data_IF_547642410955
#
_entry.id   IF_547642410955
#
_cell.length_a   1.000
_cell.length_b   1.000
_cell.length_c   1.000
_cell.angle_alpha   90.00
_cell.angle_beta   90.00
_cell.angle_gamma   90.00
#
_symmetry.space_group_name_H-M   'P 1'
#
loop_
_entity.id
_entity.type
_entity.pdbx_description
1 polymer ?
#
# COMPACT_ATOMS: atom_id res chain seq x y z
N UNK A 1 -59.77 6.51 -24.19
CA UNK A 1 -59.36 5.56 -23.40
C UNK A 1 -57.84 6.39 -23.26
N UNK A 2 -57.79 6.80 -22.11
CA UNK A 2 -56.36 7.43 -21.78
C UNK A 2 -55.46 6.30 -21.24
N UNK A 3 -54.09 6.51 -22.16
CA UNK A 3 -52.84 5.32 -21.72
C UNK A 3 -52.31 5.97 -20.32
N UNK A 4 -53.04 5.65 -19.11
CA UNK A 4 -52.70 6.38 -17.92
C UNK A 4 -52.20 4.82 -17.24
N UNK A 5 -50.37 4.50 -17.15
CA UNK A 5 -49.54 3.97 -16.21
C UNK A 5 -48.29 3.40 -17.08
N UNK A 6 -47.41 3.92 -17.26
CA UNK A 6 -46.18 3.76 -17.96
C UNK A 6 -45.12 4.44 -16.71
N UNK A 7 -45.65 5.68 -15.81
CA UNK A 7 -45.07 6.81 -15.39
C UNK A 7 -44.32 6.32 -14.28
N UNK A 8 -45.43 5.49 -13.07
CA UNK A 8 -44.93 5.35 -11.76
C UNK A 8 -43.85 3.88 -11.59
N UNK A 9 -43.83 2.81 -12.71
CA UNK A 9 -43.07 2.42 -12.96
C UNK A 9 -41.51 2.56 -13.51
N UNK A 10 -41.45 2.98 -14.38
CA UNK A 10 -40.30 3.45 -14.75
C UNK A 10 -39.40 4.41 -13.21
N UNK A 11 -40.21 5.01 -12.36
CA UNK A 11 -39.50 6.44 -11.32
C UNK A 11 -39.23 5.04 -10.57
N UNK A 12 -40.27 3.85 -10.19
CA UNK A 12 -39.44 3.10 -9.00
C UNK A 12 -38.12 2.31 -9.35
N UNK A 13 -38.12 1.61 -10.57
CA UNK A 13 -37.25 0.47 -11.15
C UNK A 13 -35.73 1.48 -11.44
N UNK A 14 -35.33 2.84 -11.65
CA UNK A 14 -34.40 3.35 -11.72
C UNK A 14 -33.62 3.94 -10.75
N UNK A 15 -34.31 4.02 -9.46
CA UNK A 15 -33.54 3.79 -7.79
C UNK A 15 -32.79 2.31 -7.51
N UNK A 16 -34.08 1.47 -8.06
CA UNK A 16 -33.81 -0.31 -7.54
C UNK A 16 -32.58 -0.38 -8.51
N UNK A 17 -32.71 -0.01 -9.64
CA UNK A 17 -31.21 -0.61 -10.48
C UNK A 17 -29.98 0.41 -9.72
N UNK A 18 -30.04 1.60 -9.30
CA UNK A 18 -28.74 2.26 -8.93
C UNK A 18 -28.55 1.42 -7.80
N UNK A 19 -29.83 0.71 -7.02
CA UNK A 19 -29.08 0.33 -5.68
C UNK A 19 -28.73 -0.78 -5.79
N UNK A 20 -28.91 -2.00 -6.33
CA UNK A 20 -28.78 -2.93 -6.90
C UNK A 20 -27.07 -2.94 -7.25
N UNK A 21 -26.62 -1.95 -8.15
CA UNK A 21 -25.56 -1.46 -8.61
C UNK A 21 -24.67 -1.48 -7.36
N UNK A 22 -25.37 -0.18 -7.14
CA UNK A 22 -24.08 -0.04 -6.02
C UNK A 22 -23.70 -1.30 -4.85
N UNK A 23 -24.87 -2.15 -4.53
CA UNK A 23 -24.70 -3.12 -3.97
C UNK A 23 -23.82 -4.51 -4.32
N UNK A 24 -23.73 -4.41 -6.11
CA UNK A 24 -22.99 -5.34 -6.57
C UNK A 24 -21.57 -5.06 -6.56
N UNK A 25 -21.13 -3.55 -6.64
CA UNK A 25 -19.92 -2.91 -6.39
C UNK A 25 -18.82 -2.76 -5.22
N UNK A 26 -20.09 -2.86 -4.50
CA UNK A 26 -19.14 -2.45 -2.58
C UNK A 26 -18.95 -4.36 -2.71
N UNK A 27 -19.65 -5.30 -2.84
CA UNK A 27 -19.44 -6.67 -2.53
C UNK A 27 -18.35 -6.87 -3.92
N UNK A 28 -17.96 -6.47 -4.90
CA UNK A 28 -16.73 -6.92 -5.60
C UNK A 28 -15.39 -6.27 -4.84
N UNK A 29 -15.88 -5.08 -4.60
CA UNK A 29 -14.92 -4.14 -4.06
C UNK A 29 -13.85 -4.92 -2.21
N UNK A 30 -15.04 -5.00 -2.06
CA UNK A 30 -15.02 -6.52 -0.35
C UNK A 30 -14.06 -7.56 -0.47
N UNK A 31 -14.73 -8.47 -2.17
CA UNK A 31 -13.98 -9.95 -2.15
C UNK A 31 -12.39 -9.54 -2.68
N UNK A 32 -12.58 -7.84 -3.31
CA UNK A 32 -11.12 -8.26 -4.08
C UNK A 32 -10.26 -7.87 -3.05
N UNK A 33 -10.37 -6.96 -1.60
CA UNK A 33 -10.08 -6.64 -0.74
C UNK A 33 -9.11 -7.45 -0.11
N UNK A 34 -10.59 -9.11 0.44
CA UNK A 34 -10.17 -9.69 1.30
C UNK A 34 -9.42 -10.60 0.43
N UNK A 35 -9.41 -10.82 -0.97
CA UNK A 35 -8.45 -11.41 -1.97
C UNK A 35 -6.94 -11.02 -1.49
N UNK A 36 -6.59 -9.69 -1.57
CA UNK A 36 -5.54 -8.79 -1.39
C UNK A 36 -4.62 -9.39 -0.21
N UNK A 37 -6.00 -8.83 1.10
CA UNK A 37 -5.39 -9.28 2.65
C UNK A 37 -4.76 -10.62 2.72
N UNK A 38 -5.81 -11.51 1.82
CA UNK A 38 -5.08 -13.08 1.86
C UNK A 38 -3.33 -13.45 1.44
N UNK A 39 -3.81 -12.75 -0.03
CA UNK A 39 -2.44 -13.19 -0.43
C UNK A 39 -0.87 -11.97 0.32
N UNK A 40 -1.25 -10.65 1.03
CA UNK A 40 -0.42 -10.10 1.80
C UNK A 40 0.08 -11.24 3.33
N UNK A 41 -1.15 -12.11 4.06
CA UNK A 41 -0.89 -12.43 4.66
C UNK A 41 0.18 -14.00 4.32
N UNK A 42 0.08 -14.64 3.81
CA UNK A 42 0.69 -15.34 2.71
C UNK A 42 2.20 -15.45 2.29
N UNK A 43 2.38 -13.94 1.98
CA UNK A 43 3.88 -13.28 1.53
C UNK A 43 4.60 -12.77 2.73
N UNK A 44 3.99 -12.66 3.53
CA UNK A 44 4.52 -12.24 5.05
C UNK A 44 5.06 -13.27 5.82
N UNK A 45 4.01 -14.76 5.98
CA UNK A 45 4.44 -16.03 6.65
C UNK A 45 5.03 -16.82 5.67
N UNK A 46 5.76 -16.35 4.46
CA UNK A 46 6.59 -17.17 3.25
C UNK A 46 8.13 -16.46 4.31
N UNK A 47 7.83 -14.75 4.36
CA UNK A 47 8.82 -14.30 4.56
C UNK A 47 9.60 -14.39 5.63
N UNK A 48 8.45 -14.91 7.02
CA UNK A 48 8.92 -15.31 8.25
C UNK A 48 9.75 -17.01 7.99
N UNK A 49 9.37 -17.67 7.08
CA UNK A 49 9.77 -18.85 7.12
C UNK A 49 11.20 -18.70 6.29
N UNK A 50 11.49 -18.14 4.99
CA UNK A 50 12.85 -17.22 4.84
C UNK A 50 13.79 -17.01 5.78
N UNK A 51 13.16 -15.90 6.66
CA UNK A 51 14.02 -15.58 7.46
C UNK A 51 14.61 -16.51 8.99
N UNK A 52 13.51 -17.35 8.95
CA UNK A 52 13.62 -18.53 9.86
C UNK A 52 14.73 -19.79 9.36
N UNK A 53 14.73 -20.27 7.71
CA UNK A 53 15.89 -20.52 7.14
C UNK A 53 17.50 -20.25 7.65
N UNK A 54 17.16 -18.43 6.98
CA UNK A 54 18.29 -18.19 7.26
C UNK A 54 19.01 -18.35 8.57
N UNK A 55 18.28 -17.92 9.72
CA UNK A 55 18.46 -18.35 10.80
C UNK A 55 19.43 -19.37 11.35
N UNK A 56 18.42 -20.25 10.98
CA UNK A 56 19.32 -22.06 11.07
C UNK A 56 20.40 -22.57 10.45
N UNK A 57 20.76 -21.21 9.27
CA UNK A 57 21.99 -21.88 8.61
C UNK A 57 23.26 -20.91 9.38
N UNK A 58 22.89 -20.15 10.27
CA UNK A 58 23.38 -19.54 10.80
C UNK A 58 25.14 -19.75 11.39
N UNK A 59 25.15 -20.67 11.67
CA UNK A 59 26.87 -21.26 11.24
C UNK A 59 28.11 -20.91 10.12
N UNK A 60 27.05 -20.35 9.33
CA UNK A 60 27.99 -19.94 8.25
C UNK A 60 27.00 -18.88 7.15
N UNK A 61 27.67 -17.62 8.15
CA UNK A 61 27.40 -16.23 7.83
C UNK A 61 27.28 -16.10 6.57
N UNK A 62 28.50 -16.59 5.63
CA UNK A 62 28.86 -16.21 4.16
C UNK A 62 28.26 -16.97 3.33
N UNK A 63 27.36 -17.69 3.39
CA UNK A 63 25.59 -18.62 2.90
C UNK A 63 24.32 -18.13 2.62
N UNK A 64 23.98 -16.61 3.92
CA UNK A 64 22.51 -16.17 3.18
C UNK A 64 22.30 -15.94 1.56
N UNK A 65 23.38 -15.49 1.07
CA UNK A 65 22.85 -15.08 -0.46
C UNK A 65 22.39 -16.20 -1.46
N UNK A 66 23.53 -17.60 -0.98
CA UNK A 66 23.25 -18.46 -1.52
C UNK A 66 22.49 -19.30 -1.33
N UNK A 67 22.02 -19.43 -0.05
CA UNK A 67 20.46 -19.90 0.56
C UNK A 67 19.01 -19.60 0.14
N UNK A 68 19.28 -18.27 -0.20
CA UNK A 68 18.02 -17.24 -0.69
C UNK A 68 18.16 -17.67 -2.36
N UNK A 69 19.14 -17.88 -2.94
CA UNK A 69 19.15 -18.23 -4.76
C UNK A 69 18.99 -19.49 -4.83
N UNK A 70 19.02 -20.55 -3.95
CA UNK A 70 18.78 -22.15 -3.71
C UNK A 70 17.15 -21.93 -3.46
N UNK A 71 16.74 -21.15 -2.33
CA UNK A 71 14.95 -21.65 -2.24
C UNK A 71 14.42 -20.98 -3.18
N UNK A 72 14.62 -19.82 -3.87
CA UNK A 72 13.78 -19.04 -4.79
C UNK A 72 13.50 -20.53 -6.09
N UNK A 73 15.09 -20.95 -6.44
CA UNK A 73 15.05 -21.84 -7.44
C UNK A 73 14.33 -23.19 -7.02
N UNK A 74 14.14 -23.81 -5.99
CA UNK A 74 13.66 -24.81 -5.60
C UNK A 74 12.03 -24.58 -5.64
N UNK A 75 11.42 -23.49 -5.13
CA UNK A 75 10.13 -22.79 -5.26
C UNK A 75 9.97 -22.54 -6.68
N UNK A 76 10.67 -22.24 -7.38
CA UNK A 76 10.39 -21.80 -8.96
C UNK A 76 9.78 -23.17 -9.53
N UNK A 77 10.27 -24.17 -9.37
CA UNK A 77 10.85 -25.39 -10.15
C UNK A 77 9.38 -26.19 -9.51
N UNK A 78 8.95 -26.21 -8.76
CA UNK A 78 8.00 -26.94 -7.67
C UNK A 78 6.36 -25.87 -7.83
N UNK A 79 6.35 -24.42 -7.73
CA UNK A 79 5.14 -23.76 -7.76
C UNK A 79 5.05 -22.57 -8.65
N UNK A 80 6.16 -22.75 -9.55
CA UNK A 80 5.95 -21.89 -10.58
C UNK A 80 6.69 -20.34 -10.34
N UNK A 81 6.18 -19.22 -11.29
CA UNK A 81 6.55 -18.10 -11.52
C UNK A 81 6.64 -17.35 -10.62
N UNK A 82 6.11 -17.08 -9.33
CA UNK A 82 5.57 -16.26 -8.18
C UNK A 82 6.87 -15.80 -7.72
N UNK A 83 8.06 -16.79 -7.25
CA UNK A 83 9.28 -17.13 -6.45
C UNK A 83 10.46 -16.84 -7.13
N UNK A 84 10.42 -15.55 -7.86
CA UNK A 84 11.45 -15.35 -8.42
C UNK A 84 12.61 -14.86 -7.21
N UNK A 85 14.13 -14.83 -7.22
CA UNK A 85 14.72 -14.75 -6.53
C UNK A 85 14.56 -12.60 -5.90
N UNK A 86 14.05 -11.84 -6.63
CA UNK A 86 13.76 -10.75 -6.70
C UNK A 86 12.22 -10.42 -5.32
N UNK A 87 11.07 -11.57 -6.17
CA UNK A 87 10.02 -11.64 -5.05
C UNK A 87 10.23 -12.15 -3.59
N UNK A 88 10.93 -13.53 -3.60
CA UNK A 88 11.37 -13.89 -2.08
C UNK A 88 12.05 -13.06 -1.55
N UNK A 89 12.56 -12.27 -2.44
CA UNK A 89 13.80 -11.18 -1.26
C UNK A 89 12.99 -10.35 -0.72
N UNK A 90 12.25 -10.12 -1.81
CA UNK A 90 10.74 -8.66 -0.89
C UNK A 90 9.82 -9.37 0.32
N UNK A 91 9.32 -10.74 -0.30
CA UNK A 91 8.90 -11.25 1.07
C UNK A 91 9.62 -11.45 2.54
N UNK A 92 10.74 -11.65 2.49
CA UNK A 92 11.88 -11.30 3.22
C UNK A 92 11.82 -10.23 4.11
N UNK A 93 12.20 -8.95 3.57
CA UNK A 93 12.35 -8.12 3.37
C UNK A 93 10.54 -7.03 4.11
N UNK A 94 9.72 -7.42 3.47
CA UNK A 94 8.57 -7.51 4.10
C UNK A 94 8.06 -7.89 5.47
N UNK A 95 8.36 -8.93 5.87
CA UNK A 95 8.49 -9.97 7.12
C UNK A 95 9.14 -8.96 8.03
N UNK A 96 10.82 -8.71 7.54
CA UNK A 96 11.55 -7.97 8.44
C UNK A 96 11.00 -6.50 8.80
N UNK A 97 10.35 -5.87 8.04
CA UNK A 97 10.01 -4.71 8.12
C UNK A 97 8.22 -4.26 8.75
N UNK A 98 7.61 -4.97 8.49
CA UNK A 98 6.82 -5.21 9.14
C UNK A 98 6.11 -6.22 10.35
N UNK A 99 6.91 -6.23 11.31
CA UNK A 99 6.92 -7.48 12.61
C UNK A 99 5.75 -7.89 13.11
N UNK A 100 4.76 -6.76 12.53
CA UNK A 100 3.33 -6.92 13.22
C UNK A 100 2.54 -6.98 11.75
N UNK A 101 1.95 -8.46 11.54
CA UNK A 101 1.09 -8.37 10.02
C UNK A 101 -0.49 -7.53 10.48
N UNK A 102 -1.10 -7.46 11.39
CA UNK A 102 -2.16 -6.47 11.64
C UNK A 102 -1.68 -4.95 11.24
N UNK A 103 -0.82 -4.44 11.31
CA UNK A 103 -0.32 -2.95 10.55
C UNK A 103 -0.06 -2.76 9.39
N UNK A 104 -0.20 -4.24 8.64
CA UNK A 104 -0.21 -4.19 7.26
C UNK A 104 -1.71 -3.13 6.72
N UNK A 105 -1.99 -2.77 5.59
CA UNK A 105 -2.74 -2.21 5.05
C UNK A 105 -3.25 -3.26 3.78
N UNK A 106 -4.47 -3.62 4.12
CA UNK A 106 -4.98 -4.61 2.83
C UNK A 106 -5.28 -3.43 2.14
N UNK A 107 -5.68 -2.68 2.19
CA UNK A 107 -5.74 -1.35 1.06
C UNK A 107 -4.61 -1.39 -0.29
N UNK A 108 -3.74 -1.45 -0.11
CA UNK A 108 -2.49 -1.24 -0.36
C UNK A 108 -2.06 -2.65 -0.87
N UNK A 109 -1.81 -3.08 -2.83
CA UNK A 109 -1.09 -3.94 -2.88
C UNK A 109 -0.03 -4.27 -3.08
N UNK A 110 0.26 -6.01 -3.25
CA UNK A 110 1.73 -6.39 -3.17
C UNK A 110 2.75 -5.08 -4.20
N UNK A 111 2.41 -5.04 -4.88
CA UNK A 111 3.57 -4.49 -6.29
C UNK A 111 3.80 -2.54 -5.20
N UNK A 112 2.64 -2.42 -4.34
CA UNK A 112 2.75 -1.38 -3.66
C UNK A 112 3.80 -1.37 -2.41
N UNK A 113 3.17 -2.32 -1.84
CA UNK A 113 4.42 -2.83 -0.91
C UNK A 113 6.03 -2.99 -1.37
N UNK A 114 6.19 -3.82 -3.04
CA UNK A 114 7.29 -3.86 -3.39
C UNK A 114 7.89 -2.73 -3.17
N UNK A 115 7.46 -1.78 -3.70
CA UNK A 115 7.87 -0.16 -3.91
C UNK A 115 8.35 0.41 -2.74
N UNK A 116 7.33 0.70 -1.85
CA UNK A 116 7.62 0.94 -0.16
C UNK A 116 9.03 0.05 0.53
N UNK A 117 9.05 -0.76 0.39
CA UNK A 117 10.47 -1.87 0.33
C UNK A 117 11.63 -1.24 0.23
N UNK A 118 11.58 -0.24 -1.34
CA UNK A 118 12.71 -0.06 -1.58
C UNK A 118 13.44 1.17 -0.21
N UNK A 119 12.37 1.86 0.26
CA UNK A 119 12.64 2.98 1.28
C UNK A 119 13.34 2.56 2.60
N UNK A 120 14.59 2.61 2.79
CA UNK A 120 15.42 1.92 3.96
C UNK A 120 14.95 2.62 5.50
N UNK A 121 14.75 3.97 5.26
CA UNK A 121 14.35 4.66 6.19
C UNK A 121 12.27 4.58 6.75
N UNK A 122 12.46 4.15 8.08
CA UNK A 122 11.07 3.50 8.78
C UNK A 122 10.17 4.47 8.51
N UNK A 123 10.13 5.81 9.00
CA UNK A 123 9.45 7.12 9.32
C UNK A 123 9.14 7.40 7.45
N UNK A 124 10.25 7.95 6.87
CA UNK A 124 9.82 7.88 5.49
C UNK A 124 8.62 6.86 4.55
N UNK A 125 9.34 5.85 4.55
CA UNK A 125 8.70 4.65 4.64
C UNK A 125 7.27 4.68 4.93
N UNK A 126 6.68 4.54 6.05
CA UNK A 126 5.36 5.08 6.53
C UNK A 126 4.68 6.15 5.96
N UNK A 127 5.37 7.57 6.46
CA UNK A 127 4.58 8.23 5.35
C UNK A 127 4.46 8.25 3.87
N UNK A 128 4.87 7.42 2.62
CA UNK A 128 4.46 7.21 1.68
C UNK A 128 3.08 6.08 1.63
N UNK A 129 3.46 5.30 2.59
CA UNK A 129 2.13 4.05 3.14
C UNK A 129 0.86 5.01 3.33
N UNK A 130 0.91 6.05 4.07
CA UNK A 130 -0.27 6.67 4.73
C UNK A 130 -0.42 7.24 3.69
N UNK A 131 0.12 7.78 2.85
CA UNK A 131 -0.13 8.86 1.70
C UNK A 131 -0.68 7.87 0.75
N UNK A 132 -0.41 7.02 0.03
CA UNK A 132 -0.69 5.88 -0.71
C UNK A 132 -2.24 5.51 -0.61
N UNK A 133 -2.84 5.29 1.16
CA UNK A 133 -3.80 4.87 1.47
C UNK A 133 -4.95 5.93 1.78
N UNK A 134 -4.50 7.22 2.46
CA UNK A 134 -5.06 8.41 2.11
C UNK A 134 -5.26 8.86 0.74
N UNK A 135 -4.97 9.16 0.15
CA UNK A 135 -5.25 9.56 -1.31
C UNK A 135 -5.68 8.69 -2.41
N UNK A 136 -5.33 7.10 -2.21
CA UNK A 136 -5.66 6.03 -2.78
C UNK A 136 -4.89 5.95 -4.52
N UNK A 137 -3.39 6.24 -4.20
CA UNK A 137 -2.57 6.35 -5.12
C UNK A 137 -2.33 4.97 -5.98
N UNK A 138 -2.15 4.75 -6.78
CA UNK A 138 -2.01 3.97 -8.02
C UNK A 138 0.23 3.70 -7.66
N UNK A 139 0.13 2.40 -7.51
CA UNK A 139 1.66 2.26 -7.58
C UNK A 139 2.35 3.04 -8.52
N UNK A 140 1.92 3.74 -9.95
CA UNK A 140 2.39 4.38 -10.63
C UNK A 140 2.75 5.78 -10.07
N UNK A 141 1.38 6.06 -9.03
CA UNK A 141 1.95 7.25 -8.92
C UNK A 141 2.81 7.43 -7.41
N UNK A 142 2.53 6.95 -6.88
CA UNK A 142 3.33 6.04 -5.39
C UNK A 142 4.76 6.18 -6.10
N UNK A 143 5.16 5.32 -7.36
CA UNK A 143 6.51 5.49 -7.44
C UNK A 143 6.78 7.27 -7.83
N UNK A 144 5.95 7.81 -8.77
CA UNK A 144 6.68 8.90 -9.24
C UNK A 144 6.39 10.07 -7.84
N UNK A 145 5.44 9.99 -6.67
CA UNK A 145 5.52 10.66 -5.45
C UNK A 145 7.26 10.47 -4.61
N UNK A 146 7.30 9.18 -4.76
CA UNK A 146 8.46 8.82 -4.42
C UNK A 146 10.00 9.74 -5.09
N UNK A 147 9.77 9.82 -6.39
CA UNK A 147 10.78 9.93 -7.38
C UNK A 147 11.20 11.38 -7.08
N UNK A 148 10.02 12.38 -7.02
CA UNK A 148 9.75 13.90 -6.94
C UNK A 148 9.81 14.21 -5.39
N UNK A 149 10.53 12.99 -4.37
CA UNK A 149 10.76 13.49 -3.15
C UNK A 149 9.89 14.30 -2.36
N UNK A 150 8.73 14.06 -2.38
CA UNK A 150 7.69 14.78 -1.74
C UNK A 150 8.05 14.63 -0.47
N UNK A 151 8.25 13.35 0.39
CA UNK A 151 8.46 13.80 1.95
C UNK A 151 9.36 15.08 2.42
N UNK A 152 10.69 14.52 1.34
CA UNK A 152 11.67 15.85 1.45
C UNK A 152 11.01 17.27 1.25
N UNK A 153 10.64 17.69 0.44
CA UNK A 153 10.14 18.48 -0.21
C UNK A 153 9.07 19.67 1.27
N UNK A 154 8.07 18.42 1.74
CA UNK A 154 7.30 18.60 3.12
C UNK A 154 8.08 19.08 4.02
N UNK A 155 9.38 18.37 4.80
CA UNK A 155 9.94 18.78 5.35
C UNK A 155 10.75 20.01 5.53
N UNK A 156 10.96 20.27 4.19
CA UNK A 156 11.67 21.28 3.95
C UNK A 156 10.85 23.18 3.87
N UNK A 157 9.80 22.86 3.80
CA UNK A 157 8.73 23.92 2.91
C UNK A 157 8.07 24.46 4.16
N UNK A 158 8.53 23.62 5.84
CA UNK A 158 7.99 24.30 6.94
C UNK A 158 8.62 24.26 7.90
N UNK A 159 10.41 24.26 7.64
CA UNK A 159 11.75 24.32 8.63
C UNK A 159 11.54 23.13 9.90
N UNK A 160 12.36 23.27 10.69
CA UNK A 160 12.83 22.06 11.27
C UNK A 160 12.29 21.36 12.62
N UNK A 161 10.88 22.25 12.32
CA UNK A 161 9.81 21.88 13.70
C UNK A 161 9.05 20.84 12.89
N UNK A 162 9.47 19.74 12.20
CA UNK A 162 8.32 19.80 10.99
C UNK A 162 8.22 18.01 10.59
N UNK A 163 9.20 17.31 11.11
CA UNK A 163 9.34 15.90 10.80
C UNK A 163 8.09 14.95 11.83
N UNK A 164 7.95 15.70 13.04
CA UNK A 164 6.65 15.38 13.92
C UNK A 164 5.48 15.53 12.90
N UNK A 165 5.08 16.73 13.01
CA UNK A 165 4.28 17.43 12.16
C UNK A 165 3.84 16.76 10.86
N UNK A 166 4.38 16.69 9.66
CA UNK A 166 4.69 16.18 8.73
C UNK A 166 3.69 14.65 9.04
N UNK A 167 4.78 13.31 9.68
CA UNK A 167 3.54 12.33 9.93
C UNK A 167 2.48 12.18 10.62
N UNK A 168 2.26 13.22 11.72
CA UNK A 168 0.83 13.24 12.32
C UNK A 168 -0.05 13.74 11.15
N UNK A 169 0.10 14.23 10.45
CA UNK A 169 -0.90 14.89 9.60
C UNK A 169 -1.16 13.68 8.59
N UNK A 170 -0.15 13.00 7.91
CA UNK A 170 -0.28 12.05 7.59
C UNK A 170 -1.09 10.71 8.03
N UNK A 171 -0.89 10.96 9.30
CA UNK A 171 -2.02 9.83 10.07
C UNK A 171 -3.54 10.13 10.30
N UNK A 172 -3.32 11.57 10.30
CA UNK A 172 -4.72 12.16 10.30
C UNK A 172 -5.46 12.16 8.77
N UNK A 173 -4.83 11.85 7.92
CA UNK A 173 -5.45 11.52 6.77
C UNK A 173 -5.12 12.64 5.94
N UNK A 174 -4.75 13.74 5.89
CA UNK A 174 -4.86 14.43 5.07
C UNK A 174 -3.53 14.48 3.52
N UNK A 175 -4.26 14.71 2.33
CA UNK A 175 -3.75 14.42 1.15
C UNK A 175 -3.07 15.26 1.14
N UNK A 176 -1.58 15.58 0.91
CA UNK A 176 -0.82 16.61 0.25
C UNK A 176 -0.71 16.50 -0.88
N UNK A 177 -1.57 16.20 -1.97
CA UNK A 177 -1.31 16.26 -3.27
C UNK A 177 -2.26 17.20 -3.95
N UNK A 178 -3.23 17.66 -3.05
CA UNK A 178 -4.41 18.40 -3.38
C UNK A 178 -3.75 20.16 -3.20
N UNK A 179 -4.09 20.91 -4.12
CA UNK A 179 -3.70 22.21 -4.22
C UNK A 179 -3.44 23.17 -3.16
N UNK A 180 -4.35 23.08 -2.89
CA UNK A 180 -5.24 23.61 -1.02
C UNK A 180 -4.56 23.59 0.11
N UNK A 181 -3.57 22.62 0.38
CA UNK A 181 -2.75 22.42 1.34
C UNK A 181 -1.21 23.02 1.35
N UNK A 182 -0.73 22.98 -0.36
CA UNK A 182 0.14 23.22 -0.16
C UNK A 182 0.69 25.11 0.10
N UNK A 183 -0.22 26.60 0.11
CA UNK A 183 -0.30 27.17 -0.03
C UNK A 183 -0.84 28.22 1.23
N UNK A 184 -1.64 27.10 1.84
CA UNK A 184 -2.32 27.78 3.52
C UNK A 184 -0.94 28.29 4.14
N UNK A 185 0.02 28.70 4.31
CA UNK A 185 0.97 29.28 5.35
C UNK A 185 0.98 30.89 5.15
N UNK A 186 0.39 31.30 5.99
CA UNK A 186 0.21 32.83 6.14
C UNK A 186 1.52 33.47 6.07
N UNK A 187 2.17 34.22 4.87
CA UNK A 187 3.55 35.19 4.78
C UNK A 187 3.59 35.96 5.88
N UNK A 188 4.73 35.85 6.82
CA UNK A 188 4.85 36.63 8.04
C UNK A 188 5.02 38.37 7.21
N UNK A 189 4.68 38.60 6.97
CA UNK A 189 4.54 39.92 6.11
C UNK A 189 3.46 40.42 6.03
N UNK A 190 2.57 40.22 6.79
CA UNK A 190 1.26 41.25 7.07
C UNK A 190 0.85 40.97 8.71
N UNK A 191 1.70 42.01 9.36
CA UNK A 191 1.96 41.95 10.61
C UNK A 191 2.94 43.72 10.63
#
# INVERSE_FOLDING_TARGET
MENKSAAPVAQVLVPAVSEIRSLLEASRKNVAQQVNQELLSTYWKIGEVVVRCEQNDSIRAAYGEKTLSQLSRALTKELGKGFSRSNVYNMRQFYLSYPIFQTVSGKLSWSHYCELLSISDKEKRSFYEKEAVNSGWSVRELRRQMESSLFERLLLSRGDANKEQVLALAEKGVDYTKPCLLYTSPSPRDS
#
